data_IF_969665449880
#
_entry.id   IF_969665449880
#
_cell.length_a   1.000
_cell.length_b   1.000
_cell.length_c   1.000
_cell.angle_alpha   90.00
_cell.angle_beta   90.00
_cell.angle_gamma   90.00
#
_symmetry.space_group_name_H-M   'P 1'
#
loop_
_entity.id
_entity.type
_entity.pdbx_description
1 polymer ?
#
# COMPACT_ATOMS: atom_id res chain seq x y z
N UNK A 1 26.39 -35.73 5.91
CA UNK A 1 25.36 -35.45 4.68
C UNK A 1 24.61 -34.48 6.02
N UNK A 2 24.87 -33.54 6.60
CA UNK A 2 24.25 -32.58 7.45
C UNK A 2 23.18 -31.58 6.72
N UNK A 3 22.02 -31.48 7.01
CA UNK A 3 20.98 -31.02 6.55
C UNK A 3 21.05 -29.28 7.06
N UNK A 4 21.63 -28.43 6.36
CA UNK A 4 21.38 -27.48 6.97
C UNK A 4 19.85 -26.99 7.06
N UNK A 5 19.61 -26.37 7.69
CA UNK A 5 17.64 -25.93 7.85
C UNK A 5 17.52 -24.66 7.17
N UNK A 6 17.13 -24.59 5.52
CA UNK A 6 16.86 -23.53 5.13
C UNK A 6 15.88 -22.61 5.64
N UNK A 7 16.89 -21.49 6.42
CA UNK A 7 15.75 -20.14 6.94
C UNK A 7 15.18 -19.55 5.61
N UNK A 8 13.75 -19.91 6.13
CA UNK A 8 12.58 -19.88 4.98
C UNK A 8 12.69 -18.38 6.08
N UNK A 9 13.30 -17.27 5.48
CA UNK A 9 12.98 -15.95 6.04
C UNK A 9 11.50 -15.60 5.35
N UNK A 10 10.82 -15.01 6.56
CA UNK A 10 9.54 -15.30 6.49
C UNK A 10 9.03 -13.46 5.75
N UNK A 11 8.82 -14.33 4.16
CA UNK A 11 8.68 -13.41 2.92
C UNK A 11 6.96 -12.53 3.14
N UNK A 12 7.36 -11.92 4.18
CA UNK A 12 6.14 -11.55 3.97
C UNK A 12 5.33 -9.96 4.51
N UNK A 13 6.71 -9.01 3.41
CA UNK A 13 6.21 -8.27 3.13
C UNK A 13 6.93 -7.68 1.40
N UNK A 14 7.19 -9.01 0.67
CA UNK A 14 8.12 -8.53 -0.81
C UNK A 14 7.51 -8.06 -1.97
N UNK A 15 5.99 -7.91 -1.63
CA UNK A 15 5.09 -7.14 -2.27
C UNK A 15 5.17 -5.53 -2.15
N UNK A 16 5.83 -5.38 -0.81
CA UNK A 16 5.98 -3.25 -0.83
C UNK A 16 7.42 -3.71 -0.43
N UNK A 17 8.13 -2.34 -1.42
CA UNK A 17 8.91 -2.02 -1.22
C UNK A 17 9.38 -0.55 -0.62
N UNK A 18 10.21 0.30 -0.23
CA UNK A 18 10.74 1.72 -0.17
C UNK A 18 12.33 1.69 -1.10
N UNK A 19 12.20 2.55 -2.59
CA UNK A 19 13.14 3.11 -3.03
C UNK A 19 13.81 4.59 -3.18
N UNK A 20 15.30 4.63 -2.88
CA UNK A 20 15.49 5.91 -3.37
C UNK A 20 16.31 6.24 -4.58
N UNK A 21 15.87 7.21 -4.72
CA UNK A 21 16.18 7.96 -6.10
C UNK A 21 16.90 9.17 -6.02
N UNK A 22 18.31 8.67 -6.18
CA UNK A 22 19.50 10.32 -5.96
C UNK A 22 19.00 11.03 -6.94
N UNK A 23 19.20 10.77 -7.96
CA UNK A 23 18.72 10.99 -9.72
C UNK A 23 17.66 12.01 -9.91
N UNK A 24 16.00 11.65 -9.29
CA UNK A 24 14.77 12.14 -9.33
C UNK A 24 15.08 13.16 -8.00
N UNK A 25 15.92 12.82 -6.84
CA UNK A 25 15.73 13.09 -5.63
C UNK A 25 14.29 12.83 -4.98
N UNK A 26 13.98 11.81 -5.31
CA UNK A 26 12.79 11.00 -4.74
C UNK A 26 12.89 9.69 -3.97
N UNK A 27 12.39 9.55 -3.18
CA UNK A 27 11.78 8.24 -1.98
C UNK A 27 10.24 7.49 -2.65
N UNK A 28 10.37 6.82 -3.47
CA UNK A 28 9.24 5.91 -3.60
C UNK A 28 8.79 4.78 -2.90
N UNK A 29 7.45 4.50 -2.68
CA UNK A 29 6.96 2.83 -2.23
C UNK A 29 6.50 2.67 -3.37
N UNK A 30 6.38 1.71 -3.22
CA UNK A 30 5.83 1.11 -4.43
C UNK A 30 5.17 -0.61 -3.90
N UNK A 31 3.77 -0.72 -4.23
CA UNK A 31 2.94 -1.64 -3.72
C UNK A 31 2.69 -2.33 -4.68
N UNK A 32 3.31 -3.51 -4.94
CA UNK A 32 3.10 -4.51 -6.54
C UNK A 32 2.06 -5.48 -5.99
N UNK A 33 0.86 -4.77 -6.64
CA UNK A 33 -0.95 -5.62 -6.75
C UNK A 33 -0.65 -6.90 -7.42
N UNK A 34 0.44 -7.69 -8.04
CA UNK A 34 0.04 -8.65 -9.26
C UNK A 34 1.01 -10.00 -8.06
N UNK A 35 1.65 -9.22 -7.09
CA UNK A 35 1.75 -10.52 -6.18
C UNK A 35 0.51 -11.69 -6.05
N UNK A 36 0.50 -12.70 -5.79
CA UNK A 36 -0.48 -13.72 -5.63
C UNK A 36 -1.57 -13.34 -4.71
N UNK A 37 -0.75 -13.22 -3.30
CA UNK A 37 -1.39 -12.82 -1.99
C UNK A 37 -2.61 -11.59 -2.08
N UNK A 38 -1.81 -10.56 -2.68
CA UNK A 38 -2.41 -9.33 -2.84
C UNK A 38 -3.06 -9.17 -4.04
N UNK A 39 -3.62 -9.95 -5.32
CA UNK A 39 -4.50 -10.56 -5.84
C UNK A 39 -5.54 -10.82 -5.17
N UNK A 40 -5.37 -12.39 -4.22
CA UNK A 40 -6.50 -13.05 -3.44
C UNK A 40 -7.02 -11.97 -2.55
N UNK A 41 -5.95 -11.10 -1.52
CA UNK A 41 -6.93 -9.96 -1.12
C UNK A 41 -7.97 -9.06 -2.18
N UNK A 42 -7.88 -8.71 -3.13
CA UNK A 42 -8.09 -7.64 -3.37
C UNK A 42 -9.66 -8.43 -4.27
N UNK A 43 -9.09 -9.57 -4.63
CA UNK A 43 -10.67 -10.57 -5.09
C UNK A 43 -11.86 -10.31 -4.01
N UNK A 44 -11.01 -11.01 -2.72
CA UNK A 44 -12.05 -10.87 -1.26
C UNK A 44 -12.92 -9.57 -1.12
N UNK A 45 -11.92 -8.48 -1.34
CA UNK A 45 -12.50 -7.32 -0.94
C UNK A 45 -13.49 -7.11 -1.99
N UNK A 46 -13.26 -6.90 -3.32
CA UNK A 46 -13.93 -6.93 -4.40
C UNK A 46 -15.34 -7.22 -4.40
N UNK A 47 -15.34 -9.13 -3.74
CA UNK A 47 -16.63 -9.66 -3.75
C UNK A 47 -18.06 -9.09 -2.62
N UNK A 48 -17.00 -8.16 -1.58
CA UNK A 48 -17.87 -7.88 -0.76
C UNK A 48 -18.20 -6.23 -1.01
N UNK A 49 -17.44 -5.37 -1.88
CA UNK A 49 -17.96 -4.13 -2.14
C UNK A 49 -17.17 -4.27 -4.00
N UNK A 50 -18.39 -4.17 -4.35
CA UNK A 50 -18.40 -4.07 -6.59
C UNK A 50 -17.37 -3.22 -6.33
N UNK A 51 -17.37 -1.74 -5.90
CA UNK A 51 -17.30 -0.53 -5.99
C UNK A 51 -15.73 -0.68 -5.76
N UNK A 52 -15.14 -1.20 -5.07
CA UNK A 52 -13.65 -1.66 -4.49
C UNK A 52 -12.97 -2.66 -5.63
N UNK A 53 -12.83 -2.58 -6.86
CA UNK A 53 -12.31 -2.99 -7.90
C UNK A 53 -10.53 -2.59 -7.41
N UNK A 54 -10.34 -3.29 -6.19
CA UNK A 54 -8.77 -2.43 -5.47
C UNK A 54 -7.21 -3.07 -6.64
N UNK A 55 -7.59 -2.37 -7.79
CA UNK A 55 -6.34 -2.28 -8.54
C UNK A 55 -5.66 -0.71 -8.02
N UNK A 56 -4.23 -0.50 -8.58
CA UNK A 56 -3.48 0.89 -8.49
C UNK A 56 -4.10 1.89 -8.06
N UNK A 57 -4.97 2.40 -8.71
CA UNK A 57 -6.16 3.78 -8.49
C UNK A 57 -7.06 3.57 -7.13
N UNK A 58 -7.40 2.46 -7.54
CA UNK A 58 -8.37 2.30 -6.09
C UNK A 58 -7.67 1.93 -4.87
N UNK A 59 -6.49 1.57 -5.02
CA UNK A 59 -5.56 1.44 -3.49
C UNK A 59 -5.17 2.96 -3.10
N UNK A 60 -4.97 4.01 -4.25
CA UNK A 60 -4.76 5.29 -4.06
C UNK A 60 -5.76 6.10 -3.32
N UNK A 61 -7.15 5.54 -3.77
CA UNK A 61 -8.32 6.30 -3.39
C UNK A 61 -8.50 5.88 -2.38
N UNK A 62 -8.53 4.45 -1.83
CA UNK A 62 -8.74 3.93 -0.30
C UNK A 62 -8.09 5.09 0.51
N UNK A 63 -6.22 4.44 0.15
CA UNK A 63 -5.23 4.99 1.22
C UNK A 63 -5.40 6.72 1.10
N UNK A 64 -5.68 7.59 0.28
CA UNK A 64 -5.77 8.83 0.80
C UNK A 64 -6.97 9.40 2.00
N UNK A 65 -7.94 8.36 1.44
CA UNK A 65 -9.60 8.52 2.17
C UNK A 65 -8.97 7.99 3.88
N UNK A 66 -8.36 6.43 3.96
CA UNK A 66 -7.86 6.06 5.44
C UNK A 66 -6.99 7.14 5.94
N UNK A 67 -6.19 7.65 5.35
CA UNK A 67 -4.60 8.52 5.54
C UNK A 67 -5.36 9.80 6.24
N UNK A 68 -5.83 10.28 4.77
CA UNK A 68 -6.58 11.89 5.72
C UNK A 68 -7.34 12.02 6.98
N UNK A 69 -7.85 10.56 7.73
CA UNK A 69 -8.25 10.84 8.78
C UNK A 69 -7.33 10.08 10.23
N UNK A 70 -6.95 8.76 9.67
CA UNK A 70 -5.69 8.51 10.88
C UNK A 70 -4.27 9.34 10.37
N UNK A 71 -3.68 9.30 9.44
CA UNK A 71 -2.36 9.84 9.58
C UNK A 71 -2.59 10.92 8.35
N UNK A 72 -2.97 12.26 8.11
CA UNK A 72 -2.79 12.99 7.51
C UNK A 72 -1.29 13.63 7.13
N UNK A 73 -0.70 13.69 7.90
CA UNK A 73 0.99 13.60 7.64
C UNK A 73 1.60 13.21 6.97
N UNK A 74 0.92 12.21 6.70
CA UNK A 74 1.50 11.10 5.56
C UNK A 74 1.28 12.19 3.96
N UNK A 75 0.25 12.40 3.78
CA UNK A 75 -0.34 13.27 2.36
C UNK A 75 0.42 14.26 2.17
N UNK A 76 0.99 14.80 3.25
CA UNK A 76 1.77 15.62 2.98
C UNK A 76 2.96 15.50 1.91
N UNK A 77 2.95 16.53 0.92
CA UNK A 77 4.07 16.17 -0.03
C UNK A 77 4.32 14.87 -0.86
N UNK A 78 3.23 13.46 -0.89
CA UNK A 78 2.61 13.01 -1.42
C UNK A 78 2.68 12.92 -2.92
N UNK A 79 3.45 12.46 -4.07
CA UNK A 79 3.02 12.49 -5.30
C UNK A 79 2.33 11.21 -5.61
N UNK A 80 1.31 11.06 -6.39
CA UNK A 80 0.79 9.64 -6.32
C UNK A 80 0.55 9.13 -8.09
N UNK A 81 0.87 8.19 -8.40
CA UNK A 81 1.55 7.79 -10.09
C UNK A 81 1.00 6.09 -9.81
N UNK A 82 -0.20 5.70 -9.72
CA UNK A 82 -0.96 4.12 -9.21
C UNK A 82 -1.04 3.96 -10.66
N UNK A 83 -0.50 2.89 -10.75
CA UNK A 83 -0.89 2.35 -12.37
C UNK A 83 -2.12 0.81 -11.71
N UNK A 84 -2.14 0.45 -12.74
CA UNK A 84 -3.64 -1.00 -12.45
C UNK A 84 -3.01 -1.98 -11.66
N UNK A 85 -1.63 -2.35 -11.98
CA UNK A 85 -1.04 -3.47 -10.93
C UNK A 85 0.00 -3.31 -10.28
N UNK A 86 -0.37 -1.90 -9.70
CA UNK A 86 0.72 -1.27 -8.67
C UNK A 86 0.56 -0.38 -8.25
N UNK A 87 0.34 0.40 -6.49
CA UNK A 87 0.06 1.67 -6.29
C UNK A 87 1.66 2.31 -5.71
N UNK A 88 1.81 3.04 -6.70
CA UNK A 88 3.19 3.89 -6.68
C UNK A 88 3.30 5.01 -6.50
N UNK A 89 4.18 5.56 -5.49
CA UNK A 89 3.90 7.36 -5.07
C UNK A 89 5.08 7.37 -4.31
N UNK A 90 5.45 9.02 -4.17
CA UNK A 90 6.73 9.33 -4.01
C UNK A 90 6.57 10.61 -3.00
N UNK A 91 7.80 10.82 -2.43
CA UNK A 91 7.98 12.12 -1.79
C UNK A 91 9.30 12.63 -1.96
N UNK A 92 9.61 13.74 -2.01
CA UNK A 92 10.72 14.54 -2.22
C UNK A 92 12.04 13.91 -1.48
N UNK A 93 13.04 14.08 -1.97
CA UNK A 93 14.15 13.35 -1.09
C UNK A 93 14.86 14.06 0.14
N UNK A 94 14.41 14.03 1.72
CA UNK A 94 14.46 14.01 2.64
C UNK A 94 14.54 13.17 4.08
N UNK A 95 15.35 13.30 4.85
CA UNK A 95 15.19 12.69 6.00
C UNK A 95 13.39 12.38 6.54
N UNK A 96 12.98 13.45 6.49
CA UNK A 96 11.32 13.12 6.93
C UNK A 96 10.84 12.60 6.02
N UNK A 97 11.30 12.85 4.98
CA UNK A 97 10.14 11.88 3.72
C UNK A 97 10.79 10.58 3.77
N UNK A 98 11.71 9.84 4.50
CA UNK A 98 12.05 8.70 4.40
C UNK A 98 11.51 8.00 5.41
N UNK A 99 11.41 8.90 6.82
CA UNK A 99 10.43 8.39 7.55
C UNK A 99 8.85 8.10 7.36
N UNK A 100 8.38 8.90 6.34
CA UNK A 100 7.10 9.51 5.97
C UNK A 100 7.01 7.62 4.98
N UNK A 101 7.82 7.64 4.11
CA UNK A 101 8.13 6.17 3.19
C UNK A 101 8.03 4.74 3.88
N UNK A 102 8.21 5.08 5.09
CA UNK A 102 8.72 3.50 5.98
C UNK A 102 7.48 4.06 6.85
N UNK A 103 6.65 4.57 6.86
CA UNK A 103 5.46 4.39 8.24
C UNK A 103 4.91 4.05 7.15
N UNK A 104 4.38 4.70 6.11
CA UNK A 104 3.61 4.36 4.89
C UNK A 104 3.26 2.76 4.64
N UNK A 105 4.90 2.39 4.02
CA UNK A 105 4.60 0.94 3.91
C UNK A 105 4.71 -0.25 4.91
N UNK A 106 4.67 0.91 6.90
CA UNK A 106 4.22 -0.41 7.54
C UNK A 106 2.32 -0.13 7.73
N UNK A 107 1.89 1.08 7.38
CA UNK A 107 0.48 0.73 7.53
C UNK A 107 -0.11 -0.06 5.99
N UNK A 108 0.39 0.12 4.91
CA UNK A 108 0.06 -0.50 3.97
C UNK A 108 0.26 -2.43 4.10
N UNK A 109 1.55 -2.52 4.80
CA UNK A 109 1.83 -4.14 5.72
C UNK A 109 0.85 -4.40 6.72
N UNK A 110 0.33 -3.61 7.58
CA UNK A 110 -0.53 -3.59 8.28
C UNK A 110 -1.72 -3.92 7.79
N UNK A 111 -2.11 -3.24 6.73
CA UNK A 111 -3.76 -3.40 6.37
C UNK A 111 -3.73 -4.18 5.49
N UNK A 112 -3.41 -5.23 5.19
CA UNK A 112 -2.59 -6.38 4.14
C UNK A 112 -3.23 -6.75 5.12
N UNK A 113 -2.39 -7.13 6.35
CA UNK A 113 -2.43 -8.66 7.41
C UNK A 113 -3.19 -8.60 7.92
N UNK A 114 -4.38 -7.35 8.42
CA UNK A 114 -5.51 -6.91 9.04
C UNK A 114 -6.75 -6.58 7.74
N UNK A 115 -7.11 -7.85 6.48
CA UNK A 115 -8.07 -6.99 6.40
C UNK A 115 -9.44 -6.89 6.53
N UNK A 116 -9.80 -7.21 7.97
CA UNK A 116 -11.22 -6.54 8.00
C UNK A 116 -10.97 -5.07 8.68
N UNK A 117 -9.66 -4.37 8.84
CA UNK A 117 -9.57 -2.90 8.92
C UNK A 117 -10.02 -2.48 7.41
N UNK A 118 -9.56 -3.27 6.83
CA UNK A 118 -10.25 -2.74 5.08
C UNK A 118 -11.28 -2.58 4.80
N UNK A 119 -11.72 -3.66 5.71
CA UNK A 119 -13.61 -4.10 5.14
C UNK A 119 -14.38 -3.24 6.02
N UNK A 120 -13.78 -2.88 7.09
CA UNK A 120 -14.89 -1.93 8.09
C UNK A 120 -14.52 -0.56 7.26
N UNK A 121 -13.53 -0.44 7.11
CA UNK A 121 -13.36 1.02 6.78
C UNK A 121 -13.69 1.64 5.70
N UNK A 122 -14.06 0.64 4.39
CA UNK A 122 -14.52 0.48 3.38
C UNK A 122 -16.32 0.53 3.89
N UNK A 123 -16.68 -0.12 4.55
CA UNK A 123 -18.11 -0.28 4.90
C UNK A 123 -19.04 0.64 5.74
N UNK A 124 -17.68 1.77 6.60
CA UNK A 124 -18.04 3.00 6.83
C UNK A 124 -17.93 4.27 6.34
N UNK A 125 -17.21 4.17 5.07
CA UNK A 125 -16.82 5.95 4.41
C UNK A 125 -16.98 4.94 2.66
N UNK A 126 -17.58 4.13 2.31
CA UNK A 126 -18.11 3.35 0.80
C UNK A 126 -17.99 4.69 0.00
N UNK A 127 -19.67 5.47 0.02
CA UNK A 127 -19.61 6.88 -0.51
C UNK A 127 -19.00 8.00 -0.24
N UNK A 128 -18.11 7.65 0.57
CA UNK A 128 -16.91 9.07 0.63
C UNK A 128 -15.29 8.87 -0.21
N UNK A 129 -15.43 7.02 -0.43
CA UNK A 129 -14.06 7.36 -0.94
C UNK A 129 -14.37 7.50 -2.33
N UNK A 130 -13.60 8.64 -3.15
CA UNK A 130 -13.63 8.81 -4.79
C UNK A 130 -12.74 7.53 -4.96
N UNK A 131 -13.14 6.38 -5.52
CA UNK A 131 -12.92 5.16 -6.22
C UNK A 131 -13.05 5.76 -7.96
N UNK A 132 -11.80 5.23 -9.09
CA UNK A 132 -11.39 5.44 -10.30
C UNK A 132 -12.16 3.79 -10.94
#
# INVERSE_FOLDING_TARGET
MTYAPTIMGNKMSDYIKTQLSEQFRTIAVEFNLEDNRIFALNERINAEYDEAYMNGYNWAAFLRAYLSIYRPSLLELLEEDPEPGCYYVTYPLSEKSKEKAQELKKIIVYLVEHEEEILNFIGEHLDNIEWD
#
